data_IF_232978485231
#
_entry.id   IF_232978485231
#
_cell.length_a   1.000
_cell.length_b   1.000
_cell.length_c   1.000
_cell.angle_alpha   90.00
_cell.angle_beta   90.00
_cell.angle_gamma   90.00
#
_symmetry.space_group_name_H-M   'P 1'
#
loop_
_entity.id
_entity.type
_entity.pdbx_description
1 polymer ?
#
# COMPACT_ATOMS: atom_id res chain seq x y z
N UNK A 1 -9.21 22.52 -58.71
CA UNK A 1 -9.08 22.66 -57.38
C UNK A 1 -8.81 21.23 -56.58
N UNK A 2 -8.12 20.57 -56.35
CA UNK A 2 -7.18 20.76 -55.08
C UNK A 2 -5.61 19.70 -55.71
N UNK A 3 -4.56 20.52 -55.63
CA UNK A 3 -3.36 19.80 -55.87
C UNK A 3 -3.31 18.67 -54.85
N UNK A 4 -2.73 17.54 -54.99
CA UNK A 4 -2.42 16.75 -54.06
C UNK A 4 -1.19 16.83 -53.41
N UNK A 5 -0.15 17.33 -52.44
CA UNK A 5 1.17 17.58 -52.22
C UNK A 5 1.37 16.43 -51.49
N UNK A 6 2.42 15.57 -51.97
CA UNK A 6 3.20 14.28 -51.57
C UNK A 6 3.93 15.06 -49.96
N UNK A 7 3.92 15.13 -48.64
CA UNK A 7 4.89 14.84 -47.73
C UNK A 7 5.22 13.99 -47.78
N UNK A 8 6.41 13.42 -48.23
CA UNK A 8 7.61 12.26 -47.50
C UNK A 8 7.73 12.98 -46.14
N UNK A 9 7.41 12.04 -45.10
CA UNK A 9 8.28 11.81 -43.71
C UNK A 9 9.19 11.28 -44.06
N UNK A 10 10.10 11.96 -43.78
CA UNK A 10 11.53 11.35 -43.74
C UNK A 10 11.83 10.70 -42.68
N UNK A 11 12.86 9.45 -42.24
CA UNK A 11 12.81 9.19 -41.29
C UNK A 11 14.42 9.72 -40.73
N UNK A 12 14.59 10.27 -39.97
CA UNK A 12 15.64 11.22 -39.27
C UNK A 12 16.26 9.91 -38.26
N UNK A 13 16.62 8.98 -38.73
CA UNK A 13 17.48 8.11 -37.41
C UNK A 13 18.56 9.67 -36.73
N UNK A 14 18.18 9.03 -35.06
CA UNK A 14 18.76 9.57 -34.15
C UNK A 14 19.33 8.26 -32.97
N UNK A 15 20.54 8.27 -33.38
CA UNK A 15 21.41 7.57 -32.80
C UNK A 15 21.68 8.79 -31.75
N UNK A 16 21.39 8.27 -30.46
CA UNK A 16 21.33 9.37 -29.46
C UNK A 16 22.03 8.41 -27.97
N UNK A 17 23.29 8.25 -27.61
CA UNK A 17 23.85 7.24 -27.08
C UNK A 17 23.53 8.16 -25.92
N UNK A 18 22.09 7.85 -24.53
CA UNK A 18 22.25 8.39 -23.36
C UNK A 18 21.43 7.83 -22.48
N UNK A 19 20.67 6.44 -22.94
CA UNK A 19 19.30 5.92 -23.12
C UNK A 19 18.55 5.57 -21.77
N UNK A 20 19.07 6.46 -20.96
CA UNK A 20 17.92 6.82 -19.29
C UNK A 20 17.02 7.24 -19.55
N UNK A 21 17.28 8.72 -19.59
CA UNK A 21 16.20 8.88 -18.70
C UNK A 21 15.27 10.04 -20.23
N UNK A 22 15.63 10.17 -21.46
CA UNK A 22 15.23 10.25 -22.87
C UNK A 22 13.74 8.80 -23.00
N UNK A 23 14.25 7.95 -22.11
CA UNK A 23 13.43 6.46 -22.44
C UNK A 23 12.74 6.88 -21.38
N UNK A 24 12.68 7.41 -20.14
CA UNK A 24 12.12 7.55 -18.92
C UNK A 24 11.40 8.66 -19.45
N UNK A 25 11.27 9.34 -20.15
CA UNK A 25 10.63 10.99 -20.43
C UNK A 25 9.44 10.42 -21.21
N UNK A 26 9.45 9.91 -22.78
CA UNK A 26 8.65 8.83 -23.52
C UNK A 26 7.88 7.89 -22.78
N UNK A 27 8.48 7.49 -21.84
CA UNK A 27 7.48 6.09 -21.18
C UNK A 27 6.47 6.96 -20.24
N UNK A 28 6.94 8.11 -19.51
CA UNK A 28 5.88 8.84 -18.95
C UNK A 28 4.75 9.92 -19.60
N UNK A 29 5.40 10.17 -20.54
CA UNK A 29 4.37 10.74 -21.93
C UNK A 29 3.52 9.40 -22.44
N UNK A 30 3.70 8.81 -22.49
CA UNK A 30 2.72 7.45 -22.46
C UNK A 30 1.92 7.14 -21.56
N UNK A 31 2.18 7.36 -20.63
CA UNK A 31 1.70 6.43 -19.69
C UNK A 31 0.37 7.78 -18.69
N UNK A 32 0.93 9.44 -19.07
CA UNK A 32 0.02 10.23 -19.11
C UNK A 32 -1.02 10.27 -19.75
N UNK A 33 -0.42 9.86 -21.04
CA UNK A 33 -1.91 9.90 -21.64
C UNK A 33 -2.65 8.86 -21.60
N UNK A 34 -2.35 7.41 -21.87
CA UNK A 34 -2.87 6.08 -21.42
C UNK A 34 -4.15 6.34 -19.92
N UNK A 35 -3.42 6.71 -18.70
CA UNK A 35 -3.91 6.98 -17.67
C UNK A 35 -5.23 8.10 -17.71
N UNK A 36 -5.20 8.81 -18.41
CA UNK A 36 -5.55 10.38 -18.53
C UNK A 36 -5.51 11.28 -17.82
N UNK A 37 -4.39 11.14 -17.36
CA UNK A 37 -3.74 12.44 -15.96
C UNK A 37 -4.16 13.89 -16.44
N UNK A 38 -4.57 14.77 -15.74
CA UNK A 38 -4.38 16.37 -16.29
C UNK A 38 -3.53 16.59 -15.34
N UNK A 39 -3.41 16.28 -14.35
CA UNK A 39 -2.95 17.12 -12.86
C UNK A 39 -1.45 16.06 -12.28
N UNK A 40 -0.21 16.62 -12.24
CA UNK A 40 0.15 16.09 -10.60
C UNK A 40 0.24 17.41 -9.59
N UNK A 41 0.66 16.92 -8.15
CA UNK A 41 0.99 17.87 -7.58
C UNK A 41 2.29 17.34 -6.40
N UNK A 42 3.33 17.81 -6.02
CA UNK A 42 4.48 17.36 -5.12
C UNK A 42 3.72 17.40 -3.69
N UNK A 43 3.19 16.10 -3.35
CA UNK A 43 3.22 16.20 -1.78
C UNK A 43 4.31 16.93 -1.24
N UNK A 44 4.14 18.04 -0.46
CA UNK A 44 4.88 18.61 0.48
C UNK A 44 4.24 18.73 1.55
N UNK A 45 4.27 17.81 2.97
CA UNK A 45 4.00 17.85 4.24
C UNK A 45 4.76 18.73 5.23
N UNK A 46 6.05 19.25 4.68
CA UNK A 46 6.93 19.68 5.12
C UNK A 46 7.56 20.98 3.93
N UNK A 47 7.68 22.06 3.99
CA UNK A 47 8.38 23.13 2.67
C UNK A 47 10.20 23.12 3.97
N UNK A 48 9.95 23.05 5.11
CA UNK A 48 11.09 23.65 5.63
C UNK A 48 11.90 22.21 6.34
N UNK A 49 13.33 22.05 6.10
CA UNK A 49 13.73 20.70 6.99
C UNK A 49 14.75 21.26 7.43
N UNK A 50 15.61 20.17 7.96
CA UNK A 50 16.63 20.77 9.05
C UNK A 50 17.95 19.88 7.81
N UNK A 51 19.59 20.82 8.04
CA UNK A 51 20.49 20.49 7.15
C UNK A 51 20.67 19.03 7.85
N UNK A 52 21.32 18.35 6.90
CA UNK A 52 22.03 16.79 7.57
C UNK A 52 20.59 15.84 7.50
N UNK A 53 19.55 16.17 7.42
CA UNK A 53 17.85 15.58 7.31
C UNK A 53 17.69 14.89 6.03
N UNK A 54 16.99 14.24 6.03
CA UNK A 54 16.21 13.46 4.71
C UNK A 54 14.54 13.77 4.78
N UNK A 55 13.98 14.43 3.41
CA UNK A 55 12.35 14.23 3.14
C UNK A 55 11.91 13.62 1.98
N UNK A 56 11.18 12.72 2.20
CA UNK A 56 11.00 11.94 1.13
C UNK A 56 9.46 13.13 0.43
N UNK A 57 9.68 13.34 -0.91
CA UNK A 57 8.19 13.94 -1.08
C UNK A 57 8.02 13.01 -2.16
N UNK A 58 6.38 12.97 -2.01
CA UNK A 58 5.62 12.28 -3.33
C UNK A 58 5.37 13.19 -4.54
N UNK A 59 5.04 12.55 -5.52
CA UNK A 59 4.22 13.11 -6.69
C UNK A 59 2.99 12.29 -7.05
N UNK A 60 1.79 12.74 -6.84
CA UNK A 60 0.74 12.32 -6.93
C UNK A 60 -0.29 12.83 -8.45
N UNK A 61 -0.60 11.93 -9.08
CA UNK A 61 -1.33 12.40 -10.36
C UNK A 61 -2.75 11.85 -10.16
N UNK A 62 -3.39 12.57 -11.03
CA UNK A 62 -5.12 12.80 -10.87
C UNK A 62 -5.54 12.69 -12.50
N UNK A 63 -6.86 12.91 -12.67
CA UNK A 63 -7.32 12.49 -13.85
C UNK A 63 -8.69 14.13 -13.37
N UNK A 64 -8.81 14.47 -14.47
CA UNK A 64 -9.71 15.95 -14.17
C UNK A 64 -11.38 15.36 -13.27
N UNK A 65 -10.82 16.40 -12.22
CA UNK A 65 -11.37 16.28 -10.76
C UNK A 65 -10.93 16.38 -9.56
N UNK A 66 -9.25 16.85 -9.81
CA UNK A 66 -8.23 16.83 -8.87
C UNK A 66 -8.47 15.89 -7.76
N UNK A 67 -8.72 14.43 -8.05
CA UNK A 67 -8.27 13.23 -6.84
C UNK A 67 -6.67 13.10 -7.08
N UNK A 68 -5.73 14.00 -6.11
CA UNK A 68 -4.40 13.50 -6.58
C UNK A 68 -4.04 12.20 -5.74
N UNK A 69 -4.45 10.94 -5.82
CA UNK A 69 -4.70 9.57 -5.34
C UNK A 69 -3.48 8.72 -6.18
N UNK A 70 -2.81 9.09 -7.36
CA UNK A 70 -1.92 8.28 -8.09
C UNK A 70 -0.51 8.32 -7.53
N UNK A 71 0.18 7.55 -6.73
CA UNK A 71 1.70 7.81 -6.72
C UNK A 71 2.09 7.40 -7.86
N UNK A 72 2.78 8.27 -8.54
CA UNK A 72 3.82 8.47 -9.64
C UNK A 72 5.53 8.77 -9.30
N UNK A 73 5.76 8.95 -8.16
CA UNK A 73 6.97 9.26 -7.71
C UNK A 73 7.92 8.83 -8.30
N UNK A 74 8.37 7.07 -8.58
CA UNK A 74 9.22 6.22 -8.93
C UNK A 74 9.43 6.53 -10.69
N UNK A 75 8.36 7.21 -11.38
CA UNK A 75 8.23 7.21 -12.60
C UNK A 75 8.70 9.04 -12.95
N UNK A 76 8.29 9.91 -11.84
CA UNK A 76 8.79 10.96 -12.35
C UNK A 76 10.40 11.52 -12.62
N UNK A 77 11.01 11.99 -13.08
CA UNK A 77 12.05 12.57 -13.08
C UNK A 77 12.53 14.11 -12.33
N UNK A 78 13.32 13.53 -11.31
CA UNK A 78 13.02 14.45 -10.06
C UNK A 78 14.83 15.44 -10.38
N UNK A 79 14.73 16.78 -9.94
CA UNK A 79 15.66 17.72 -9.51
C UNK A 79 15.37 18.55 -8.78
N UNK A 80 16.75 19.33 -8.33
CA UNK A 80 16.91 20.74 -7.59
C UNK A 80 17.89 21.47 -8.18
N UNK A 81 17.15 22.88 -8.23
CA UNK A 81 17.76 24.07 -8.69
C UNK A 81 18.56 24.26 -8.09
N UNK A 82 19.32 24.04 -7.13
CA UNK A 82 20.45 24.20 -6.27
C UNK A 82 20.84 22.97 -5.72
N UNK A 83 21.63 22.05 -6.00
CA UNK A 83 22.80 20.72 -5.47
C UNK A 83 23.43 21.01 -4.30
N UNK A 84 23.98 22.66 -4.06
CA UNK A 84 24.42 22.38 -2.96
C UNK A 84 23.82 22.95 -1.70
N UNK A 85 22.51 23.32 -1.90
CA UNK A 85 21.55 23.57 -0.48
C UNK A 85 20.53 22.36 -0.46
N UNK A 86 20.82 21.17 -1.39
CA UNK A 86 19.70 20.07 -1.29
C UNK A 86 19.74 19.20 -2.81
N UNK A 87 19.82 17.76 -2.44
CA UNK A 87 19.75 16.63 -3.65
C UNK A 87 18.64 16.26 -3.65
N UNK A 88 17.84 15.99 -4.81
CA UNK A 88 17.03 14.92 -4.77
C UNK A 88 17.42 13.61 -5.78
N UNK A 89 17.32 12.18 -4.74
CA UNK A 89 17.00 11.27 -5.97
C UNK A 89 16.14 10.83 -6.64
N UNK A 90 16.43 9.92 -7.62
CA UNK A 90 14.86 9.60 -8.56
C UNK A 90 13.74 8.97 -8.15
N UNK A 91 13.90 8.43 -6.61
CA UNK A 91 12.54 8.36 -5.98
C UNK A 91 11.71 9.59 -4.92
N UNK A 92 12.14 10.71 -5.62
CA UNK A 92 11.81 12.04 -4.41
C UNK A 92 12.44 12.05 -3.31
N UNK A 93 13.97 11.63 -3.13
CA UNK A 93 13.87 11.74 -1.20
C UNK A 93 15.36 12.52 -1.78
N UNK A 94 14.71 13.85 -1.05
CA UNK A 94 15.46 15.30 -0.22
C UNK A 94 16.44 14.47 0.32
N UNK A 95 17.96 15.18 0.03
CA UNK A 95 18.93 14.78 1.33
C UNK A 95 19.01 16.40 1.54
N UNK A 96 19.34 17.35 2.17
CA UNK A 96 18.90 18.92 3.12
C UNK A 96 21.06 18.75 3.37
N UNK A 97 21.33 19.86 2.47
CA UNK A 97 23.34 20.00 2.77
C UNK A 97 23.24 21.56 3.46
N UNK A 98 22.88 22.61 2.53
CA UNK A 98 23.41 23.83 3.45
C UNK A 98 22.34 24.70 3.66
N UNK A 99 22.44 25.44 4.48
CA UNK A 99 21.16 26.97 4.85
C UNK A 99 21.20 27.32 3.41
N UNK A 100 19.44 27.07 2.98
CA UNK A 100 19.38 28.08 1.35
C UNK A 100 17.87 27.63 1.23
N UNK A 101 17.39 28.00 0.27
CA UNK A 101 16.25 27.88 -0.48
C UNK A 101 16.83 27.11 -1.86
N UNK A 102 16.14 26.23 -1.79
CA UNK A 102 15.54 25.05 -3.24
C UNK A 102 14.65 24.90 -3.93
N UNK A 103 14.47 24.58 -4.92
CA UNK A 103 12.93 23.96 -5.64
C UNK A 103 13.47 23.21 -6.18
N UNK A 104 12.77 22.04 -5.40
CA UNK A 104 12.54 20.47 -5.85
C UNK A 104 11.16 20.66 -7.37
N UNK A 105 11.78 20.31 -8.30
CA UNK A 105 10.98 20.24 -9.76
C UNK A 105 10.68 18.74 -9.64
N UNK A 106 9.77 18.07 -9.85
CA UNK A 106 9.12 16.48 -10.19
C UNK A 106 8.38 16.89 -11.49
N UNK A 107 9.02 16.28 -12.83
CA UNK A 107 8.41 16.28 -13.86
C UNK A 107 7.76 14.72 -14.50
N UNK A 108 6.74 14.69 -15.15
CA UNK A 108 5.74 13.41 -15.37
C UNK A 108 5.31 13.74 -17.07
N UNK A 109 6.23 13.23 -17.83
CA UNK A 109 5.58 13.59 -19.04
C UNK A 109 5.96 15.06 -19.38
N UNK A 110 4.45 15.47 -19.91
CA UNK A 110 4.25 16.68 -20.10
C UNK A 110 3.47 17.45 -18.97
N UNK A 111 3.50 16.66 -17.35
CA UNK A 111 2.90 17.63 -16.43
C UNK A 111 3.92 17.81 -15.44
N UNK A 112 4.41 18.55 -14.80
CA UNK A 112 4.77 19.11 -13.98
C UNK A 112 4.89 19.71 -12.93
N UNK A 113 5.37 19.47 -11.70
CA UNK A 113 5.32 20.72 -10.74
C UNK A 113 6.54 20.31 -9.71
N UNK A 114 6.54 21.65 -9.05
CA UNK A 114 7.47 22.05 -7.71
C UNK A 114 7.23 22.28 -6.71
N UNK A 115 8.16 22.27 -5.43
CA UNK A 115 8.03 22.63 -4.08
C UNK A 115 9.01 23.43 -3.65
N UNK A 116 9.44 24.53 -3.29
CA UNK A 116 10.62 25.07 -2.38
C UNK A 116 10.63 24.94 -1.16
N UNK A 117 11.81 24.16 -1.16
CA UNK A 117 12.13 23.68 -0.06
C UNK A 117 13.87 24.65 0.75
N UNK A 118 12.91 24.67 1.87
CA UNK A 118 14.11 25.67 2.57
C UNK A 118 15.29 24.71 3.60
N UNK A 119 16.47 24.68 3.52
CA UNK A 119 17.20 23.90 4.72
C UNK A 119 17.51 24.84 5.50
N UNK A 120 17.57 24.59 6.94
CA UNK A 120 18.08 25.02 7.62
C UNK A 120 18.43 24.85 8.79
N UNK A 121 19.77 25.39 9.63
CA UNK A 121 20.76 24.90 10.43
C UNK A 121 20.15 25.51 11.76
N UNK A 122 19.46 26.14 11.88
CA UNK A 122 18.89 26.42 13.32
C UNK A 122 18.69 25.24 14.12
N UNK A 123 19.14 26.06 15.97
CA UNK A 123 19.13 24.70 17.09
C UNK A 123 17.70 24.14 17.26
N UNK A 124 17.20 22.70 17.02
CA UNK A 124 15.68 22.86 17.91
C UNK A 124 16.33 22.82 19.13
N UNK A 125 15.21 23.59 19.91
CA UNK A 125 14.61 24.25 20.76
C UNK A 125 13.83 23.10 21.66
N UNK A 126 12.78 22.89 21.30
CA UNK A 126 11.69 22.13 21.87
C UNK A 126 10.98 21.67 20.79
N UNK A 127 10.53 20.45 21.31
CA UNK A 127 9.17 19.72 20.61
C UNK A 127 7.83 19.58 21.43
N UNK A 128 6.96 20.36 20.52
CA UNK A 128 5.52 20.29 20.98
C UNK A 128 5.14 18.88 20.50
N UNK A 129 4.60 18.04 21.52
CA UNK A 129 3.50 16.77 20.84
C UNK A 129 2.30 16.75 21.42
N UNK A 130 1.43 16.72 20.08
CA UNK A 130 -0.18 16.63 20.48
C UNK A 130 -0.74 15.51 19.93
N UNK A 131 -1.85 15.25 20.29
CA UNK A 131 -2.66 14.21 19.46
C UNK A 131 -3.97 14.47 19.49
N UNK A 132 -4.82 14.14 18.53
CA UNK A 132 -6.40 14.61 18.68
C UNK A 132 -6.95 14.18 19.84
N UNK A 133 -6.82 13.02 20.08
CA UNK A 133 -7.42 12.23 20.97
C UNK A 133 -6.86 12.32 22.33
N UNK A 134 -7.14 12.80 23.66
CA UNK A 134 -6.18 12.52 25.11
C UNK A 134 -6.97 11.47 25.69
N UNK A 135 -7.78 10.25 25.23
CA UNK A 135 -8.02 8.89 25.42
C UNK A 135 -8.73 8.45 24.60
N UNK A 136 -8.20 7.08 24.07
CA UNK A 136 -9.18 6.04 23.40
C UNK A 136 -8.92 4.25 24.16
N UNK A 137 -9.82 3.98 23.69
CA UNK A 137 -10.11 2.49 23.48
C UNK A 137 -8.89 1.51 23.75
N UNK A 138 -9.32 0.47 24.90
CA UNK A 138 -7.81 -0.55 24.89
C UNK A 138 -7.71 -1.37 23.28
N UNK A 139 -6.91 -1.72 22.93
CA UNK A 139 -6.73 -2.00 21.27
C UNK A 139 -7.01 -1.71 20.32
N UNK A 140 -6.71 -0.34 19.84
CA UNK A 140 -7.20 1.06 19.02
C UNK A 140 -6.05 1.35 19.37
N UNK A 141 -5.89 2.38 18.23
CA UNK A 141 -4.76 3.01 17.77
C UNK A 141 -5.04 5.09 18.02
N UNK A 142 -4.28 5.62 18.56
CA UNK A 142 -3.92 7.14 18.41
C UNK A 142 -3.26 7.43 17.49
N UNK A 143 -2.86 8.93 16.64
CA UNK A 143 -1.74 9.28 15.99
C UNK A 143 -1.23 10.52 16.62
N UNK A 144 0.00 10.72 17.30
CA UNK A 144 0.48 11.66 17.48
C UNK A 144 1.39 12.28 16.44
N UNK A 145 1.29 13.73 16.31
CA UNK A 145 2.27 14.67 15.70
C UNK A 145 3.33 15.50 16.63
N UNK A 146 4.51 15.81 16.08
CA UNK A 146 5.61 16.29 16.45
C UNK A 146 6.45 17.31 15.71
N UNK A 147 5.65 18.70 16.41
CA UNK A 147 5.84 20.13 16.18
C UNK A 147 7.06 20.79 16.65
N UNK A 148 8.28 20.47 16.03
CA UNK A 148 9.92 21.13 16.01
C UNK A 148 9.82 22.60 16.31
N UNK A 149 10.22 23.69 17.60
CA UNK A 149 10.48 24.69 16.96
C UNK A 149 12.12 25.23 17.39
N UNK A 150 12.11 26.04 16.54
CA UNK A 150 13.35 26.28 16.52
C UNK A 150 14.15 27.56 16.60
N UNK A 151 15.23 27.81 16.95
CA UNK A 151 15.85 28.87 17.78
C UNK A 151 15.72 30.38 16.72
N UNK A 152 14.99 31.52 16.73
CA UNK A 152 15.25 32.03 15.60
C UNK A 152 14.24 32.08 14.78
N UNK A 153 13.27 31.31 14.31
CA UNK A 153 12.14 30.98 13.74
C UNK A 153 10.75 31.01 13.96
N UNK A 154 10.30 31.80 14.02
CA UNK A 154 8.74 31.97 13.89
C UNK A 154 7.56 31.22 14.03
N UNK A 155 7.92 30.20 12.26
CA UNK A 155 7.58 29.08 12.20
C UNK A 155 7.76 28.04 12.79
N UNK A 156 7.00 26.74 13.15
CA UNK A 156 6.88 25.15 13.36
C UNK A 156 7.32 24.42 12.27
N UNK A 157 7.99 23.73 12.50
CA UNK A 157 8.04 22.45 11.55
C UNK A 157 7.89 20.71 11.93
N UNK A 158 7.02 20.46 11.12
CA UNK A 158 6.58 18.97 11.27
C UNK A 158 8.05 18.43 11.51
N UNK A 159 7.98 17.77 12.19
CA UNK A 159 9.15 16.22 12.54
C UNK A 159 9.11 15.37 12.81
N UNK A 160 7.22 15.24 12.87
CA UNK A 160 6.74 13.48 13.33
C UNK A 160 7.54 12.51 12.50
N UNK A 161 7.84 12.63 11.34
CA UNK A 161 8.70 11.73 10.41
C UNK A 161 9.90 11.50 10.85
N UNK A 162 10.29 12.11 11.79
CA UNK A 162 11.67 12.09 11.96
C UNK A 162 12.45 12.46 13.52
N UNK A 163 11.46 11.98 14.25
CA UNK A 163 11.79 12.44 15.50
C UNK A 163 11.19 10.72 16.20
N UNK A 164 12.69 10.43 17.30
CA UNK A 164 12.11 8.90 17.58
C UNK A 164 11.27 9.34 18.63
N UNK A 165 10.14 8.27 18.46
CA UNK A 165 9.17 7.98 19.31
C UNK A 165 8.81 7.14 20.63
N UNK A 166 8.69 7.45 21.14
CA UNK A 166 8.43 6.34 22.44
C UNK A 166 7.11 6.31 23.55
N UNK A 167 6.94 5.41 24.45
CA UNK A 167 6.14 5.30 25.38
C UNK A 167 6.73 4.82 26.97
N UNK A 168 6.27 5.80 27.84
CA UNK A 168 6.06 4.53 28.95
C UNK A 168 5.85 3.56 29.21
N UNK A 169 6.63 2.79 30.08
CA UNK A 169 6.46 0.90 29.86
C UNK A 169 6.09 0.66 31.28
N UNK A 170 5.90 1.52 32.23
CA UNK A 170 5.23 1.18 33.86
C UNK A 170 3.80 1.80 34.01
N UNK A 171 2.81 1.69 33.82
CA UNK A 171 2.45 0.34 32.98
C UNK A 171 2.64 0.30 31.86
N UNK A 172 2.90 -0.57 30.78
CA UNK A 172 2.66 -0.74 29.35
C UNK A 172 2.02 -0.86 28.80
N UNK A 173 1.33 0.47 28.43
CA UNK A 173 0.29 1.09 27.63
C UNK A 173 -0.20 0.48 26.36
N UNK A 174 0.81 0.63 25.69
CA UNK A 174 0.69 0.57 24.32
C UNK A 174 2.46 0.76 23.25
N UNK A 175 2.40 0.76 22.28
CA UNK A 175 3.69 0.75 21.48
C UNK A 175 3.94 1.57 20.32
N UNK A 176 4.63 2.23 19.77
CA UNK A 176 4.80 3.00 18.43
C UNK A 176 5.05 2.03 17.65
N UNK A 177 4.14 2.13 16.67
CA UNK A 177 5.08 1.91 15.17
C UNK A 177 6.06 2.70 14.56
N UNK A 178 7.11 2.36 14.68
CA UNK A 178 8.02 2.67 14.08
C UNK A 178 9.07 2.00 12.64
N UNK A 179 8.20 1.73 12.39
CA UNK A 179 8.33 0.85 11.28
C UNK A 179 7.50 1.15 9.97
N UNK A 180 5.74 1.67 10.01
CA UNK A 180 5.71 1.74 8.93
C UNK A 180 4.93 3.26 8.69
N UNK A 181 4.96 3.29 9.90
CA UNK A 181 3.70 4.82 10.66
C UNK A 181 4.24 5.48 11.67
N UNK A 182 4.54 6.82 10.96
CA UNK A 182 5.82 7.59 12.34
C UNK A 182 4.52 8.22 13.05
N UNK A 183 4.43 8.26 14.45
CA UNK A 183 3.84 8.80 14.85
C UNK A 183 2.60 8.01 15.74
N UNK A 184 2.33 6.87 15.12
CA UNK A 184 1.10 5.91 15.30
C UNK A 184 1.18 5.54 16.66
N UNK A 185 0.39 5.26 17.47
CA UNK A 185 0.72 4.61 18.77
C UNK A 185 -0.48 3.39 19.02
N UNK A 186 -0.11 2.41 19.39
CA UNK A 186 -1.33 1.57 19.50
C UNK A 186 -0.97 0.74 20.51
N UNK A 187 -2.37 0.75 21.42
CA UNK A 187 -3.33 0.18 22.55
C UNK A 187 -3.03 -1.20 22.81
N UNK A 188 -2.23 -1.75 24.10
CA UNK A 188 -2.44 -2.98 24.34
C UNK A 188 -3.39 -3.76 25.69
N UNK A 189 -2.92 -2.61 26.68
CA UNK A 189 -3.09 -2.69 28.05
C UNK A 189 -3.99 -1.46 28.12
N UNK A 190 -4.91 -1.28 29.16
CA UNK A 190 -5.58 -0.21 29.80
C UNK A 190 -4.56 0.52 30.90
N UNK A 191 -4.93 1.95 31.17
CA UNK A 191 -3.75 3.33 31.86
C UNK A 191 -3.54 4.48 31.35
N UNK A 192 -2.37 5.26 31.58
CA UNK A 192 -1.86 6.27 31.16
C UNK A 192 -0.27 5.94 30.97
N UNK A 193 -0.16 6.74 29.46
CA UNK A 193 1.47 6.08 29.33
C UNK A 193 1.50 8.07 28.73
N UNK A 194 2.99 7.99 29.16
CA UNK A 194 3.45 9.61 28.69
C UNK A 194 4.30 9.19 27.14
N UNK A 195 3.56 9.86 26.49
CA UNK A 195 4.37 10.03 25.02
C UNK A 195 5.44 10.88 25.02
N UNK A 196 6.42 10.11 24.96
CA UNK A 196 7.94 11.38 24.60
C UNK A 196 8.17 11.00 22.93
N UNK A 197 8.33 12.14 22.33
CA UNK A 197 9.17 12.66 20.91
C UNK A 197 10.18 13.09 21.05
N UNK A 198 11.79 12.15 20.90
CA UNK A 198 13.30 13.06 21.18
C UNK A 198 13.75 13.04 19.41
N UNK A 199 14.59 14.29 19.43
CA UNK A 199 15.39 14.70 18.22
C UNK A 199 16.65 15.38 19.06
N UNK A 200 17.71 15.03 18.60
CA UNK A 200 18.86 16.20 18.89
C UNK A 200 18.96 15.82 20.48
N UNK A 201 18.40 14.67 21.04
CA UNK A 201 18.53 15.08 22.47
C UNK A 201 17.57 15.91 23.58
N UNK A 202 16.78 16.69 22.86
CA UNK A 202 15.57 17.32 23.00
C UNK A 202 14.48 16.92 23.12
N UNK A 203 13.86 16.49 24.48
CA UNK A 203 12.26 15.42 24.08
C UNK A 203 11.09 16.70 24.20
N UNK A 204 9.78 16.00 23.21
CA UNK A 204 8.43 16.59 24.07
C UNK A 204 8.18 15.70 24.32
N UNK A 205 6.46 15.81 25.12
CA UNK A 205 5.79 14.75 26.02
C UNK A 205 4.52 15.30 25.90
N UNK A 206 3.50 14.15 25.84
CA UNK A 206 1.97 14.32 25.76
C UNK A 206 1.79 13.11 26.52
N UNK A 207 0.50 13.37 27.29
CA UNK A 207 -0.26 11.76 27.89
C UNK A 207 -1.16 12.01 27.09
N UNK A 208 -1.46 9.98 27.10
CA UNK A 208 -2.97 9.49 26.58
C UNK A 208 -3.39 8.81 27.70
N UNK A 209 -4.62 8.47 27.70
CA UNK A 209 -5.37 7.42 28.29
C UNK A 209 -5.70 6.57 27.81
N UNK A 210 -5.74 5.50 28.01
CA UNK A 210 -5.87 3.86 27.54
C UNK A 210 -7.64 3.57 28.65
N UNK A 211 -8.41 3.65 27.85
CA UNK A 211 -9.75 3.15 28.71
C UNK A 211 -9.99 1.34 29.07
N UNK A 212 -10.52 1.41 30.17
CA UNK A 212 -10.89 0.00 30.69
C UNK A 212 -12.18 -0.19 30.17
N UNK A 213 -12.24 -0.22 29.07
CA UNK A 213 -14.02 -0.63 28.51
C UNK A 213 -14.25 -1.99 27.66
N UNK A 214 -13.60 -2.49 26.93
CA UNK A 214 -13.13 -3.79 26.06
C UNK A 214 -14.05 -4.56 26.47
N UNK A 215 -15.32 -4.80 25.85
CA UNK A 215 -16.51 -5.93 26.55
C UNK A 215 -15.98 -7.39 26.03
N UNK A 216 -16.13 -7.60 24.14
CA UNK A 216 -15.88 -8.80 23.63
C UNK A 216 -14.61 -8.41 22.58
N UNK A 217 -13.84 -9.33 22.33
CA UNK A 217 -13.22 -9.59 20.61
C UNK A 217 -13.90 -10.64 20.38
N UNK A 218 -14.00 -10.50 18.51
CA UNK A 218 -14.67 -11.68 17.85
C UNK A 218 -13.57 -11.79 16.70
N UNK A 219 -13.60 -12.47 15.98
CA UNK A 219 -12.64 -13.24 15.13
C UNK A 219 -13.94 -13.44 14.04
N UNK A 220 -13.76 -12.51 13.08
CA UNK A 220 -14.38 -12.69 11.73
C UNK A 220 -13.85 -13.92 10.69
N UNK A 221 -15.13 -14.96 10.82
CA UNK A 221 -14.70 -15.91 9.95
C UNK A 221 -15.01 -15.65 8.66
N UNK A 222 -13.57 -15.71 7.67
CA UNK A 222 -14.19 -15.44 6.01
C UNK A 222 -14.69 -16.84 5.77
N UNK A 223 -15.58 -16.03 4.47
CA UNK A 223 -16.31 -17.09 3.47
C UNK A 223 -15.61 -18.25 2.94
N UNK A 224 -13.94 -18.63 3.39
CA UNK A 224 -13.24 -19.08 2.65
C UNK A 224 -12.59 -20.57 3.19
N UNK A 225 -12.46 -21.22 3.01
CA UNK A 225 -11.71 -22.48 2.83
C UNK A 225 -10.19 -22.27 2.97
N UNK A 226 -9.63 -22.80 4.54
CA UNK A 226 -8.19 -22.71 4.72
C UNK A 226 -7.56 -24.17 4.01
N UNK A 227 -6.44 -24.47 3.11
CA UNK A 227 -6.34 -25.30 2.39
C UNK A 227 -4.70 -25.22 2.55
N UNK A 228 -4.13 -26.41 2.41
CA UNK A 228 -2.50 -26.50 2.67
C UNK A 228 -1.95 -25.43 1.25
N UNK A 229 -0.70 -24.89 1.76
CA UNK A 229 -0.26 -23.47 0.99
C UNK A 229 -1.14 -22.30 0.52
N UNK A 230 -2.13 -22.48 1.12
CA UNK A 230 -3.12 -21.06 1.26
C UNK A 230 -3.04 -19.97 2.36
N UNK A 231 -3.27 -19.10 2.20
CA UNK A 231 -3.09 -17.59 2.98
C UNK A 231 -4.64 -17.39 2.93
N UNK A 232 -5.21 -16.96 4.31
CA UNK A 232 -6.45 -16.05 4.51
C UNK A 232 -6.18 -15.40 5.26
N UNK A 233 -6.73 -13.81 5.01
CA UNK A 233 -7.12 -12.98 5.85
C UNK A 233 -8.39 -12.83 6.93
N UNK A 234 -7.92 -13.12 8.44
CA UNK A 234 -8.81 -12.73 9.73
C UNK A 234 -8.67 -11.55 9.97
N UNK A 235 -9.60 -11.41 10.48
CA UNK A 235 -9.77 -10.10 10.91
C UNK A 235 -10.63 -10.00 12.28
N UNK A 236 -10.22 -9.41 12.93
CA UNK A 236 -10.73 -9.10 14.63
C UNK A 236 -11.45 -7.76 14.80
N UNK A 237 -12.85 -8.03 15.45
CA UNK A 237 -13.01 -7.00 15.95
C UNK A 237 -13.77 -6.87 17.18
N UNK A 238 -13.79 -5.81 18.04
CA UNK A 238 -14.00 -5.14 19.66
C UNK A 238 -15.23 -5.12 19.61
N UNK A 239 -16.05 -5.03 20.46
CA UNK A 239 -17.31 -4.05 21.07
C UNK A 239 -16.61 -3.36 22.75
N UNK A 240 -17.12 -2.61 22.60
CA UNK A 240 -16.66 -1.89 23.68
C UNK A 240 -17.98 -1.00 24.73
N UNK A 241 -17.90 -1.09 26.17
CA UNK A 241 -18.96 -0.75 27.44
C UNK A 241 -20.13 0.35 26.63
N UNK A 242 -18.93 1.61 26.09
CA UNK A 242 -19.21 2.74 25.98
C UNK A 242 -20.33 3.09 24.65
N UNK A 243 -19.91 2.19 23.86
CA UNK A 243 -20.77 1.89 22.73
C UNK A 243 -20.88 0.24 21.91
N UNK A 244 -21.75 0.17 21.15
CA UNK A 244 -22.30 -1.36 20.99
C UNK A 244 -21.82 -1.42 19.31
N UNK A 245 -20.66 -0.41 18.84
CA UNK A 245 -19.90 -0.51 17.50
C UNK A 245 -18.93 -1.37 17.49
N UNK A 246 -19.21 -2.44 16.32
CA UNK A 246 -17.78 -3.07 16.38
C UNK A 246 -16.54 -2.24 15.81
N UNK A 247 -15.42 -2.50 16.12
CA UNK A 247 -14.38 -1.52 15.85
C UNK A 247 -13.17 -2.40 15.34
N UNK A 248 -12.87 -2.70 14.47
CA UNK A 248 -11.50 -3.31 13.57
C UNK A 248 -9.96 -3.31 14.95
N UNK A 249 -9.79 -4.30 15.15
CA UNK A 249 -8.75 -4.21 15.66
C UNK A 249 -7.50 -5.41 15.26
N UNK A 250 -7.54 -5.51 14.56
CA UNK A 250 -6.61 -6.70 13.21
C UNK A 250 -5.54 -6.62 13.50
N UNK A 251 -5.23 -4.86 13.44
CA UNK A 251 -4.14 -4.57 13.58
C UNK A 251 -2.83 -4.64 14.75
N UNK A 252 -4.11 -4.48 16.20
CA UNK A 252 -3.35 -3.95 17.30
C UNK A 252 -3.84 -5.15 18.30
N UNK A 253 -4.38 -6.17 17.68
CA UNK A 253 -4.58 -7.56 18.31
C UNK A 253 -3.19 -8.72 18.14
N UNK A 254 -2.89 -9.77 18.82
CA UNK A 254 -2.44 -10.78 18.96
C UNK A 254 -2.62 -12.03 18.73
N UNK A 255 -2.19 -12.50 17.48
CA UNK A 255 -2.76 -13.63 16.72
C UNK A 255 -1.72 -14.85 16.87
N UNK A 256 -2.79 -16.02 17.37
CA UNK A 256 -1.73 -16.82 17.56
C UNK A 256 -2.64 -18.44 16.66
N UNK A 257 -1.72 -19.21 16.00
CA UNK A 257 -2.27 -20.29 15.82
C UNK A 257 -1.74 -21.73 16.13
N UNK A 258 -2.52 -22.62 16.94
CA UNK A 258 -2.62 -23.53 17.61
C UNK A 258 -2.50 -24.63 16.61
N UNK A 259 -2.02 -26.33 17.35
CA UNK A 259 -2.31 -27.84 16.55
C UNK A 259 -1.78 -28.71 16.86
N UNK A 260 -2.12 -29.93 17.20
CA UNK A 260 -1.57 -31.06 17.54
C UNK A 260 -0.31 -31.67 16.22
N UNK A 261 -0.83 -31.09 14.90
CA UNK A 261 -0.13 -31.06 14.07
C UNK A 261 0.93 -30.09 13.75
N UNK A 262 2.28 -31.01 13.86
CA UNK A 262 3.28 -30.73 13.71
C UNK A 262 3.04 -29.78 12.03
N UNK A 263 4.13 -28.37 12.10
CA UNK A 263 3.58 -27.36 10.87
C UNK A 263 2.37 -27.49 10.27
N UNK A 264 1.58 -27.35 11.06
CA UNK A 264 -0.02 -27.60 10.79
C UNK A 264 -0.40 -25.49 9.92
N UNK A 265 0.14 -24.71 10.51
CA UNK A 265 0.48 -23.53 9.33
C UNK A 265 1.03 -22.57 10.76
N UNK A 266 1.07 -21.05 9.77
CA UNK A 266 1.14 -20.37 10.39
C UNK A 266 0.10 -18.98 10.69
N UNK A 267 0.58 -17.76 10.95
CA UNK A 267 -0.05 -16.41 11.49
C UNK A 267 0.88 -15.26 11.74
N UNK A 268 0.64 -14.74 9.94
CA UNK A 268 1.45 -13.23 10.57
C UNK A 268 1.21 -12.16 11.46
N UNK A 269 1.95 -11.35 12.27
CA UNK A 269 2.14 -10.72 13.54
C UNK A 269 2.55 -8.96 13.43
N UNK A 270 2.79 -9.08 11.82
CA UNK A 270 3.64 -7.94 11.36
C UNK A 270 2.94 -6.81 10.31
N UNK A 271 2.65 -6.11 10.49
CA UNK A 271 2.04 -5.44 9.16
C UNK A 271 2.84 -5.28 7.56
N UNK A 272 1.82 -5.46 6.63
CA UNK A 272 0.82 -4.73 6.72
C UNK A 272 -0.26 -5.91 6.68
N UNK A 273 0.47 -7.31 6.74
CA UNK A 273 -0.06 -8.88 6.41
C UNK A 273 -0.51 -9.17 7.98
N UNK A 274 -1.04 -8.70 8.71
CA UNK A 274 -0.94 -8.99 10.50
C UNK A 274 -2.52 -9.90 10.48
N UNK A 275 -2.51 -10.85 10.78
CA UNK A 275 -3.95 -11.68 10.61
C UNK A 275 -4.13 -12.73 9.32
N UNK A 276 -2.54 -12.45 8.95
CA UNK A 276 -3.09 -13.62 7.54
C UNK A 276 -2.55 -14.90 8.15
N UNK A 277 -3.39 -16.12 7.61
CA UNK A 277 -2.97 -17.07 8.19
C UNK A 277 -2.62 -17.76 7.04
N UNK A 278 -1.47 -18.75 7.33
CA UNK A 278 -1.12 -19.62 6.30
C UNK A 278 -1.26 -21.07 6.85
N UNK A 279 -2.08 -21.58 6.21
CA UNK A 279 -1.87 -23.05 6.55
C UNK A 279 -0.74 -24.01 5.64
N UNK A 280 -0.32 -25.18 6.56
CA UNK A 280 0.64 -26.04 5.78
C UNK A 280 0.45 -27.33 5.37
N UNK A 281 -0.20 -27.97 6.37
CA UNK A 281 -0.64 -28.84 6.32
C UNK A 281 -2.13 -29.10 6.43
N UNK A 282 -2.65 -30.02 5.72
CA UNK A 282 -4.40 -31.16 6.54
C UNK A 282 -4.01 -31.17 7.94
N UNK A 283 -5.22 -30.77 8.62
CA UNK A 283 -5.44 -30.48 10.62
C UNK A 283 -6.65 -29.90 11.10
N UNK A 284 -6.74 -30.26 11.65
CA UNK A 284 -7.25 -29.06 12.52
C UNK A 284 -6.54 -28.27 14.05
N UNK A 285 -6.55 -26.98 13.53
CA UNK A 285 -6.05 -26.12 14.42
C UNK A 285 -7.12 -24.87 14.75
N UNK A 286 -6.61 -24.37 16.10
CA UNK A 286 -7.30 -22.89 16.88
C UNK A 286 -6.70 -22.14 16.26
N UNK A 287 -7.02 -20.97 15.45
CA UNK A 287 -6.75 -19.54 15.66
C UNK A 287 -7.26 -18.65 16.95
N UNK A 288 -6.11 -18.28 17.39
CA UNK A 288 -6.22 -17.75 18.82
C UNK A 288 -6.62 -15.72 18.59
N UNK A 289 -7.12 -15.05 18.94
CA UNK A 289 -6.89 -13.43 18.45
C UNK A 289 -6.61 -13.18 20.17
N UNK A 290 -6.07 -12.11 20.77
CA UNK A 290 -5.99 -11.81 22.12
C UNK A 290 -5.48 -10.16 22.28
N UNK A 291 -6.10 -9.11 22.81
CA UNK A 291 -6.08 -8.03 23.51
C UNK A 291 -6.58 -7.89 24.60
N UNK A 292 -6.00 -6.73 25.40
CA UNK A 292 -6.80 -5.74 26.57
C UNK A 292 -7.32 -7.19 27.90
N UNK A 293 -6.13 -8.48 27.29
CA UNK A 293 -6.28 -9.36 28.25
C UNK A 293 -7.59 -10.35 27.74
N UNK A 294 -8.63 -9.82 26.84
CA UNK A 294 -9.60 -10.35 26.26
C UNK A 294 -8.96 -11.43 24.60
N UNK A 295 -9.80 -12.93 25.12
CA UNK A 295 -9.43 -13.10 23.67
C UNK A 295 -10.77 -13.73 23.34
N UNK A 296 -10.44 -14.23 22.11
CA UNK A 296 -11.17 -15.25 20.92
C UNK A 296 -10.57 -16.20 20.48
N UNK A 297 -11.41 -17.63 20.12
CA UNK A 297 -10.83 -18.55 19.67
C UNK A 297 -11.79 -19.29 18.57
N UNK A 298 -11.53 -19.65 17.29
CA UNK A 298 -11.47 -20.12 16.22
C UNK A 298 -11.30 -21.62 15.78
N UNK A 299 -11.80 -22.39 15.86
CA UNK A 299 -11.33 -23.47 15.35
C UNK A 299 -11.69 -23.25 13.92
N UNK A 300 -10.02 -23.71 13.34
CA UNK A 300 -9.44 -23.97 12.07
C UNK A 300 -9.21 -25.18 11.27
N UNK A 301 -10.23 -26.12 10.76
CA UNK A 301 -10.16 -26.64 9.46
C UNK A 301 -9.24 -26.75 8.87
N UNK A 302 -8.06 -27.38 8.19
CA UNK A 302 -7.35 -27.20 6.72
C UNK A 302 -7.94 -28.97 6.32
N UNK A 303 -8.56 -28.63 5.16
CA UNK A 303 -9.21 -29.79 4.86
C UNK A 303 -8.19 -30.59 3.80
N UNK A 304 -7.99 -31.88 3.46
CA UNK A 304 -7.05 -32.10 2.64
C UNK A 304 -7.12 -31.24 1.32
N UNK A 305 -5.98 -31.45 0.49
CA UNK A 305 -5.51 -30.39 -0.76
C UNK A 305 -6.75 -31.38 -1.65
N UNK A 306 -7.87 -30.83 -1.76
CA UNK A 306 -8.67 -31.40 -2.88
C UNK A 306 -8.33 -31.49 -4.18
N UNK A 307 -7.82 -32.83 -5.10
CA UNK A 307 -8.06 -32.23 -6.79
C UNK A 307 -8.41 -31.19 -7.26
N UNK A 308 -7.70 -30.53 -7.76
CA UNK A 308 -8.41 -29.28 -9.02
C UNK A 308 -8.95 -30.29 -10.06
N UNK A 309 -10.12 -29.99 -10.38
CA UNK A 309 -10.75 -30.85 -11.58
C UNK A 309 -11.04 -29.74 -12.35
N UNK A 310 -10.98 -28.48 -12.44
CA UNK A 310 -11.25 -27.24 -13.07
C UNK A 310 -10.40 -26.10 -12.95
N UNK A 311 -10.11 -25.14 -13.45
CA UNK A 311 -10.05 -24.03 -13.58
C UNK A 311 -10.59 -22.80 -14.76
N UNK A 312 -11.05 -21.97 -14.06
CA UNK A 312 -12.12 -21.12 -15.23
C UNK A 312 -11.73 -19.03 -14.62
N UNK A 313 -12.20 -18.67 -15.53
CA UNK A 313 -12.32 -17.36 -15.21
C UNK A 313 -13.82 -16.60 -15.38
N UNK A 314 -13.83 -15.88 -14.52
CA UNK A 314 -14.88 -14.81 -14.59
C UNK A 314 -14.82 -13.37 -14.97
N UNK A 315 -15.95 -12.64 -15.80
CA UNK A 315 -17.08 -13.29 -15.90
C UNK A 315 -16.94 -14.41 -17.23
N UNK A 316 -16.05 -14.58 -17.86
CA UNK A 316 -16.06 -15.19 -19.38
C UNK A 316 -14.75 -15.79 -19.09
N UNK A 317 -14.71 -17.22 -19.19
CA UNK A 317 -13.49 -17.58 -19.84
C UNK A 317 -13.03 -17.52 -20.79
N UNK A 318 -13.32 -17.65 -21.92
CA UNK A 318 -13.31 -18.04 -23.11
C UNK A 318 -13.22 -16.18 -23.69
N UNK A 319 -13.90 -15.77 -23.64
CA UNK A 319 -14.23 -13.81 -24.39
C UNK A 319 -14.78 -13.24 -23.97
N UNK A 320 -14.83 -12.27 -24.26
CA UNK A 320 -15.39 -10.87 -23.53
C UNK A 320 -15.15 -9.84 -24.39
N UNK A 321 -16.17 -9.56 -25.16
CA UNK A 321 -16.56 -8.53 -25.78
C UNK A 321 -17.94 -7.44 -25.72
N UNK A 322 -17.63 -6.13 -24.93
CA UNK A 322 -18.42 -5.49 -24.64
C UNK A 322 -17.93 -3.97 -25.26
N UNK A 323 -18.91 -2.97 -24.79
CA UNK A 323 -18.58 -1.34 -25.30
C UNK A 323 -17.97 -0.91 -24.09
N UNK A 324 -16.17 -1.03 -24.14
CA UNK A 324 -16.10 -0.43 -22.67
C UNK A 324 -15.26 1.22 -23.23
N UNK A 325 -15.43 2.02 -21.92
CA UNK A 325 -15.19 3.52 -22.34
C UNK A 325 -13.47 3.42 -22.08
N UNK A 326 -12.77 4.19 -22.46
CA UNK A 326 -11.78 4.82 -21.48
C UNK A 326 -12.02 4.96 -20.25
N UNK A 327 -10.58 4.29 -19.27
CA UNK A 327 -11.14 4.14 -17.99
C UNK A 327 -11.91 3.36 -17.27
N UNK A 328 -12.57 2.41 -17.99
CA UNK A 328 -13.65 1.19 -17.23
C UNK A 328 -12.33 0.45 -16.57
N UNK A 329 -12.71 -0.12 -15.55
CA UNK A 329 -12.70 -1.81 -15.01
C UNK A 329 -12.96 -2.78 -14.83
N UNK A 330 -12.51 -3.84 -15.15
CA UNK A 330 -12.61 -5.41 -15.57
C UNK A 330 -11.96 -6.19 -14.71
N UNK A 331 -12.75 -6.36 -13.60
CA UNK A 331 -11.92 -7.24 -12.87
C UNK A 331 -12.07 -8.87 -13.34
N UNK A 332 -10.93 -9.08 -13.71
CA UNK A 332 -11.20 -10.61 -13.97
C UNK A 332 -10.61 -11.17 -12.20
N UNK A 333 -11.54 -12.52 -11.98
CA UNK A 333 -11.43 -13.66 -11.56
C UNK A 333 -11.33 -15.02 -11.51
N UNK A 334 -10.45 -15.75 -11.01
CA UNK A 334 -10.21 -16.82 -11.25
C UNK A 334 -10.48 -17.93 -10.18
N UNK A 335 -11.48 -18.82 -10.50
CA UNK A 335 -11.59 -19.69 -9.53
C UNK A 335 -11.51 -21.32 -9.84
N UNK A 336 -10.71 -21.80 -8.77
CA UNK A 336 -10.20 -23.11 -9.13
C UNK A 336 -11.54 -24.76 -8.70
N UNK A 337 -12.08 -25.19 -9.30
CA UNK A 337 -13.09 -26.67 -9.00
C UNK A 337 -12.54 -27.73 -8.65
N UNK A 338 -12.64 -28.08 -7.60
CA UNK A 338 -11.97 -29.38 -6.63
C UNK A 338 -13.52 -30.84 -6.92
N UNK A 339 -12.59 -31.67 -6.64
CA UNK A 339 -13.08 -33.12 -7.27
C UNK A 339 -14.57 -33.53 -5.93
N UNK A 340 -14.82 -32.69 -4.87
CA UNK A 340 -15.71 -32.48 -3.89
C UNK A 340 -17.04 -31.30 -4.69
N UNK A 341 -16.84 -31.05 -5.71
CA UNK A 341 -17.91 -29.99 -6.43
C UNK A 341 -17.09 -28.60 -5.93
N UNK A 342 -16.82 -28.44 -4.92
CA UNK A 342 -16.82 -27.13 -4.44
C UNK A 342 -16.04 -26.32 -4.97
N UNK A 343 -15.88 -24.99 -4.84
CA UNK A 343 -15.15 -23.77 -5.61
C UNK A 343 -14.35 -22.88 -4.90
N UNK A 344 -13.23 -22.57 -4.63
CA UNK A 344 -12.63 -21.19 -4.34
C UNK A 344 -12.04 -20.43 -5.80
N UNK A 345 -12.26 -18.81 -5.04
CA UNK A 345 -11.88 -18.03 -5.80
C UNK A 345 -9.96 -18.01 -5.55
N UNK A 346 -9.75 -18.20 -6.62
CA UNK A 346 -7.68 -18.11 -6.38
C UNK A 346 -7.15 -16.80 -7.49
N UNK A 347 -8.08 -15.55 -7.75
CA UNK A 347 -7.68 -14.31 -8.00
C UNK A 347 -6.24 -13.81 -7.81
N UNK A 348 -6.04 -14.24 -6.09
CA UNK A 348 -5.05 -13.43 -5.72
C UNK A 348 -3.20 -14.16 -5.65
N UNK A 349 -3.86 -15.08 -5.78
CA UNK A 349 -2.37 -16.67 -6.00
C UNK A 349 -2.42 -17.35 -7.29
N UNK A 350 -3.29 -16.35 -8.39
CA UNK A 350 -2.72 -16.67 -9.69
C UNK A 350 -1.81 -15.96 -10.11
N UNK A 351 -0.58 -16.78 -11.58
CA UNK A 351 -0.27 -15.55 -11.63
C UNK A 351 -1.05 -14.80 -13.03
N UNK A 352 -0.96 -13.49 -13.81
CA UNK A 352 -1.72 -13.16 -14.19
C UNK A 352 -0.94 -11.92 -15.43
N UNK A 353 -1.22 -12.59 -16.61
CA UNK A 353 0.09 -11.36 -17.78
C UNK A 353 -1.01 -11.37 -19.01
N UNK A 354 -0.93 -10.28 -19.69
CA UNK A 354 -1.37 -10.08 -20.26
C UNK A 354 -0.80 -9.31 -21.80
N UNK A 355 -1.01 -9.78 -22.55
CA UNK A 355 -0.61 -9.82 -24.65
C UNK A 355 -1.46 -9.06 -25.33
N UNK A 356 -1.53 -8.21 -25.57
CA UNK A 356 -2.15 -6.79 -26.02
C UNK A 356 -1.59 -6.82 -28.04
N UNK A 357 -2.66 -6.59 -29.33
CA UNK A 357 -2.30 -6.05 -30.09
C UNK A 357 -1.58 -4.94 -30.09
N UNK A 358 -1.11 -4.42 -31.27
CA UNK A 358 0.20 -3.23 -31.46
C UNK A 358 -1.21 -2.18 -30.99
N UNK A 359 -0.97 -1.31 -30.15
CA UNK A 359 -2.27 0.07 -29.57
C UNK A 359 -3.03 -0.06 -28.57
N UNK A 360 -3.16 -1.56 -27.83
CA UNK A 360 -4.40 -1.69 -26.86
C UNK A 360 -3.23 -0.78 -25.84
N UNK A 361 -4.25 0.24 -25.49
CA UNK A 361 -3.62 0.78 -24.25
C UNK A 361 -4.75 0.21 -22.88
N UNK A 362 -4.14 -0.22 -22.20
CA UNK A 362 -4.04 -1.20 -20.67
C UNK A 362 -3.19 -1.35 -19.33
N UNK A 363 -3.74 -1.51 -18.67
CA UNK A 363 -3.23 -1.57 -17.29
C UNK A 363 -3.88 -3.03 -16.70
N UNK A 364 -2.62 -3.92 -16.21
CA UNK A 364 -3.60 -5.47 -15.48
C UNK A 364 -2.63 -5.31 -14.36
N UNK A 365 -3.33 -5.00 -13.26
CA UNK A 365 -2.73 -5.44 -11.94
C UNK A 365 -2.32 -6.38 -11.38
N UNK A 366 -1.32 -6.88 -10.54
CA UNK A 366 -1.00 -7.96 -10.02
C UNK A 366 -0.62 -7.68 -8.34
N UNK A 367 -0.91 -6.62 -7.85
CA UNK A 367 -1.10 -6.03 -6.43
C UNK A 367 -2.03 -6.53 -5.98
N UNK A 368 -1.93 -7.03 -4.67
CA UNK A 368 -2.75 -7.27 -3.59
C UNK A 368 -3.92 -6.78 -3.59
N UNK A 369 -4.90 -7.23 -3.54
CA UNK A 369 -6.13 -7.14 -3.51
C UNK A 369 -7.03 -6.18 -4.81
N UNK A 370 -6.51 -5.98 -5.78
CA UNK A 370 -6.11 -5.55 -6.94
C UNK A 370 -6.19 -6.56 -7.83
N UNK A 371 -5.34 -7.64 -8.04
CA UNK A 371 -4.72 -8.57 -9.20
C UNK A 371 -5.63 -9.28 -9.72
N UNK A 372 -5.55 -9.20 -11.29
CA UNK A 372 -6.57 -9.29 -11.92
C UNK A 372 -7.54 -8.05 -12.70
N UNK A 373 -7.29 -7.00 -11.86
CA UNK A 373 -7.54 -6.09 -12.29
C UNK A 373 -7.66 -5.30 -13.52
N UNK A 374 -8.31 -5.32 -14.66
CA UNK A 374 -7.61 -4.76 -15.81
C UNK A 374 -8.58 -2.87 -16.37
N UNK A 375 -7.34 -2.10 -16.52
CA UNK A 375 -8.02 -0.82 -16.12
C UNK A 375 -7.93 -0.70 -18.10
N UNK A 376 -8.86 -0.29 -18.41
CA UNK A 376 -9.10 -0.09 -20.11
C UNK A 376 -8.92 1.39 -20.57
N UNK A 377 -8.00 1.81 -21.02
CA UNK A 377 -7.46 2.82 -21.83
C UNK A 377 -7.59 3.59 -23.09
N UNK A 378 -8.14 2.39 -23.84
CA UNK A 378 -7.90 2.40 -25.17
C UNK A 378 -8.60 1.33 -26.23
N UNK A 379 -8.71 1.29 -27.44
CA UNK A 379 -9.39 0.21 -27.83
C UNK A 379 -8.34 -0.86 -28.48
N UNK A 380 -8.50 -1.97 -28.72
CA UNK A 380 -8.22 -3.00 -28.60
C UNK A 380 -8.09 -4.50 -28.56
N UNK A 381 -6.84 -5.73 -28.99
CA UNK A 381 -7.55 -6.96 -28.71
C UNK A 381 -6.89 -7.12 -28.09
N UNK A 382 -6.97 -7.89 -26.64
CA UNK A 382 -6.04 -8.35 -25.55
C UNK A 382 -6.25 -9.99 -25.29
N UNK A 383 -5.37 -10.44 -24.67
CA UNK A 383 -5.45 -12.23 -24.71
C UNK A 383 -5.22 -12.03 -22.78
N UNK A 384 -5.74 -12.31 -21.62
CA UNK A 384 -5.27 -11.76 -20.75
C UNK A 384 -4.87 -13.60 -20.37
N UNK A 385 -3.42 -13.94 -20.02
CA UNK A 385 -3.24 -15.58 -19.41
C UNK A 385 -3.28 -15.21 -17.88
N UNK A 386 -4.33 -16.41 -17.33
CA UNK A 386 -3.87 -16.76 -15.88
C UNK A 386 -3.67 -17.95 -15.86
N UNK A 387 -2.35 -17.96 -14.84
CA UNK A 387 -1.85 -19.03 -14.70
C UNK A 387 -1.96 -19.45 -13.23
N UNK A 388 -2.56 -20.50 -12.57
CA UNK A 388 -2.61 -21.33 -11.18
C UNK A 388 -2.02 -22.92 -10.81
N UNK A 389 -1.04 -22.31 -10.25
CA UNK A 389 0.00 -23.43 -9.64
C UNK A 389 -0.66 -24.43 -8.46
N UNK A 390 -1.37 -25.04 -9.43
CA UNK A 390 -2.16 -26.35 -8.80
C UNK A 390 -1.30 -27.52 -8.21
N UNK A 391 -1.34 -27.37 -6.77
CA UNK A 391 0.09 -27.71 -5.61
C UNK A 391 -1.05 -28.92 -4.84
N UNK A 392 -2.60 -29.33 -5.36
CA UNK A 392 -3.60 -30.26 -4.71
C UNK A 392 -2.30 -31.67 -4.63
N UNK A 393 -1.61 -31.93 -5.60
CA UNK A 393 -0.82 -33.03 -5.71
C UNK A 393 0.65 -32.63 -4.97
N UNK A 394 1.56 -33.62 -4.88
CA UNK A 394 2.75 -33.81 -5.01
C UNK A 394 3.96 -33.11 -5.76
N UNK A 395 3.46 -32.95 -6.76
CA UNK A 395 4.01 -32.42 -7.79
C UNK A 395 2.88 -31.11 -8.15
N UNK A 396 3.62 -29.76 -8.19
CA UNK A 396 3.44 -28.65 -8.49
C UNK A 396 2.39 -28.87 -10.11
N UNK A 397 1.28 -28.52 -10.67
CA UNK A 397 0.69 -28.40 -11.90
C UNK A 397 -0.06 -27.20 -12.30
N UNK A 398 0.62 -26.90 -13.09
CA UNK A 398 0.26 -25.58 -13.73
C UNK A 398 -1.22 -25.39 -14.29
N UNK A 399 -2.34 -25.35 -14.09
CA UNK A 399 -3.48 -25.01 -14.58
C UNK A 399 -3.33 -23.29 -15.40
N UNK A 400 -3.51 -23.26 -16.67
CA UNK A 400 -3.60 -22.04 -17.37
C UNK A 400 -4.73 -21.78 -17.98
N UNK A 401 -5.71 -20.39 -18.04
CA UNK A 401 -6.96 -20.42 -18.57
C UNK A 401 -5.82 -18.81 -19.42
N UNK A 402 -6.65 -18.60 -20.32
CA UNK A 402 -6.94 -17.50 -21.28
C UNK A 402 -8.03 -16.60 -21.72
N UNK A 403 -8.21 -15.89 -21.55
CA UNK A 403 -9.85 -15.04 -22.05
C UNK A 403 -9.42 -13.88 -23.04
N UNK A 404 -9.98 -13.93 -24.07
CA UNK A 404 -9.69 -13.37 -25.01
C UNK A 404 -10.86 -11.34 -24.95
N UNK A 405 -10.16 -10.31 -24.66
CA UNK A 405 -10.92 -9.50 -24.64
C UNK A 405 -10.86 -8.20 -25.72
N UNK A 406 -12.01 -8.11 -26.49
CA UNK A 406 -12.22 -7.15 -27.64
C UNK A 406 -12.44 -5.92 -27.19
N UNK A 407 -12.11 -4.99 -26.97
CA UNK A 407 -12.24 -3.50 -26.80
C UNK A 407 -12.84 -2.82 -27.96
N UNK A 408 -13.77 -2.26 -28.18
CA UNK A 408 -14.48 -1.73 -29.26
C UNK A 408 -14.41 -0.29 -29.80
#
# INVERSE_FOLDING_TARGET
MKKLALAGLMLVGLAACEGGDDARELGNRVLVASSGFTAVAVNSDATVMEANSQLQLALLAGTDGADLSNNVSSNAIWFSSDNTVATVSASGLVSGLTDGITTIIADFGPLGDSVDIRVSSAPLSQILVTTPEAAIDECTSASFTAMGVYAGEEEQRNITGIVDWSASTDPLVGVFDNTSTAGLFRSSNTGTATVTATRNGVPGTQSITVLNNLNLIDIAEPSFRLTPRRSVDFSATATFDDNDESVDITDNANWVISSDVVDYGRVDNTLPDKGLVTATRTGAGTLTVSCGGQTDSLPILSGSATVVVDFELSPDDNRIERPFVGGDELQLRSFVRFEDRTNDEVTEDTSWTVTASENSLITLSNERGSRGLITIQGRGRITVRATYIDESTNVAVPRTRSVEIIIN
#
